data_IF_754021254972
#
_entry.id   IF_754021254972
#
_cell.length_a   1.000
_cell.length_b   1.000
_cell.length_c   1.000
_cell.angle_alpha   90.00
_cell.angle_beta   90.00
_cell.angle_gamma   90.00
#
_symmetry.space_group_name_H-M   'P 1'
#
loop_
_entity.id
_entity.type
_entity.pdbx_description
1 polymer ?
#
# COMPACT_ATOMS: atom_id res chain seq x y z
N UNK A 1 23.73 -19.94 -0.84
CA UNK A 1 22.44 -18.49 -0.67
C UNK A 1 21.76 -18.97 -1.76
N UNK A 2 20.27 -19.06 -1.76
CA UNK A 2 19.47 -19.85 -2.82
C UNK A 2 19.06 -18.22 -3.67
N UNK A 3 19.12 -18.33 -4.89
CA UNK A 3 18.61 -17.22 -5.55
C UNK A 3 17.30 -16.66 -5.37
N UNK A 4 16.89 -15.78 -5.30
CA UNK A 4 15.58 -15.05 -4.86
C UNK A 4 14.32 -15.55 -6.37
N UNK A 5 13.30 -15.82 -5.76
CA UNK A 5 12.03 -16.19 -6.91
C UNK A 5 11.87 -15.21 -7.59
N UNK A 6 12.12 -15.30 -8.77
CA UNK A 6 11.58 -14.06 -9.97
C UNK A 6 10.08 -13.68 -10.22
N UNK A 7 9.31 -12.82 -10.56
CA UNK A 7 8.08 -12.40 -10.81
C UNK A 7 7.71 -13.34 -11.95
N UNK A 8 8.21 -13.71 -12.95
CA UNK A 8 8.04 -14.81 -13.46
C UNK A 8 8.19 -16.32 -13.36
N UNK A 9 9.25 -16.78 -12.25
CA UNK A 9 9.07 -17.66 -12.15
C UNK A 9 7.46 -17.78 -10.56
N UNK A 10 7.15 -16.84 -9.83
CA UNK A 10 6.21 -16.77 -8.81
C UNK A 10 4.91 -17.19 -9.76
N UNK A 11 4.71 -15.92 -11.35
CA UNK A 11 3.62 -16.31 -11.91
C UNK A 11 3.59 -17.34 -12.81
N UNK A 12 4.06 -18.06 -13.03
CA UNK A 12 4.22 -19.49 -13.11
C UNK A 12 3.81 -20.52 -12.09
N UNK A 13 4.40 -21.05 -11.43
CA UNK A 13 4.02 -21.14 -9.86
C UNK A 13 2.36 -20.54 -9.74
N UNK A 14 2.18 -19.87 -9.74
CA UNK A 14 0.71 -19.29 -9.43
C UNK A 14 0.00 -19.86 -10.60
N UNK A 15 0.17 -19.91 -11.61
CA UNK A 15 -0.70 -20.50 -12.99
C UNK A 15 -0.61 -22.16 -13.16
N UNK A 16 0.45 -22.27 -12.75
CA UNK A 16 0.52 -24.35 -12.29
C UNK A 16 -0.58 -24.28 -10.86
N UNK A 17 -0.26 -23.60 -10.07
CA UNK A 17 -1.87 -24.02 -9.25
C UNK A 17 -2.80 -23.66 -9.06
N UNK A 18 -3.28 -22.55 -9.92
CA UNK A 18 -4.68 -22.07 -10.49
C UNK A 18 -5.85 -22.56 -11.08
N UNK A 19 -3.99 -23.05 -12.32
CA UNK A 19 -5.13 -23.83 -13.68
C UNK A 19 -5.69 -22.18 -14.25
N UNK A 20 -5.65 -20.90 -13.92
CA UNK A 20 -6.06 -19.87 -14.73
C UNK A 20 -4.53 -19.11 -15.54
N UNK A 21 -5.03 -18.14 -16.29
CA UNK A 21 -3.77 -17.65 -16.92
C UNK A 21 -3.65 -16.17 -16.15
N UNK A 22 -2.65 -15.63 -16.28
CA UNK A 22 -2.47 -14.84 -15.25
C UNK A 22 -2.24 -13.25 -15.81
N UNK A 23 -2.37 -13.14 -17.09
CA UNK A 23 -2.73 -12.07 -18.02
C UNK A 23 -4.21 -11.82 -18.29
N UNK A 24 -5.13 -12.77 -18.09
CA UNK A 24 -6.76 -12.36 -17.81
C UNK A 24 -7.33 -12.57 -16.81
N UNK A 25 -6.09 -12.46 -15.66
CA UNK A 25 -6.77 -12.54 -14.26
C UNK A 25 -6.96 -11.61 -13.54
N UNK A 26 -8.00 -11.14 -12.59
CA UNK A 26 -8.36 -9.99 -12.25
C UNK A 26 -7.56 -10.10 -10.11
N UNK A 27 -7.23 -11.33 -9.89
CA UNK A 27 -6.61 -11.18 -8.69
C UNK A 27 -5.20 -12.18 -9.20
N UNK A 28 -4.34 -11.43 -8.49
CA UNK A 28 -3.00 -12.49 -8.97
C UNK A 28 -2.68 -12.48 -7.52
N UNK A 29 -1.98 -14.00 -6.89
CA UNK A 29 -1.33 -13.75 -5.46
C UNK A 29 -0.09 -14.06 -5.64
N UNK A 30 0.79 -13.47 -5.54
CA UNK A 30 2.54 -13.82 -5.93
C UNK A 30 3.31 -13.63 -4.03
N UNK A 31 2.27 -13.54 -3.18
CA UNK A 31 2.74 -13.67 -1.82
C UNK A 31 3.71 -14.34 -1.15
N UNK A 32 4.87 -14.54 -0.66
CA UNK A 32 5.00 -15.57 0.35
C UNK A 32 5.89 -16.50 -0.21
N UNK A 33 6.29 -15.99 -1.44
CA UNK A 33 7.60 -17.24 -2.43
C UNK A 33 8.45 -17.42 -1.16
N UNK A 34 9.06 -18.51 -1.72
CA UNK A 34 10.45 -18.82 -1.33
C UNK A 34 11.08 -19.53 -2.01
N UNK A 35 12.35 -19.15 -2.05
CA UNK A 35 12.96 -18.24 -1.63
C UNK A 35 12.43 -16.82 -2.18
N UNK A 36 12.21 -15.74 -0.69
CA UNK A 36 11.18 -14.75 -1.02
C UNK A 36 11.61 -13.78 -2.64
N UNK A 37 10.67 -13.13 -3.11
CA UNK A 37 10.96 -12.08 -4.20
C UNK A 37 11.67 -10.75 -3.59
N UNK A 38 12.97 -10.61 -4.30
CA UNK A 38 13.54 -9.04 -3.80
C UNK A 38 13.76 -8.63 -4.69
N UNK A 39 12.98 -8.07 -6.03
CA UNK A 39 12.73 -7.24 -7.19
C UNK A 39 11.63 -7.40 -7.95
N UNK A 40 10.99 -6.39 -8.25
CA UNK A 40 9.89 -6.36 -8.94
C UNK A 40 10.45 -5.93 -10.70
N UNK A 41 10.14 -6.70 -11.08
CA UNK A 41 10.74 -6.62 -12.76
C UNK A 41 9.80 -6.79 -13.73
N UNK A 42 9.90 -6.10 -14.87
CA UNK A 42 9.09 -6.20 -16.47
C UNK A 42 8.19 -7.24 -16.62
N UNK A 43 8.60 -8.42 -15.88
CA UNK A 43 7.29 -9.46 -15.86
C UNK A 43 6.06 -9.25 -15.56
N UNK A 44 6.21 -7.74 -14.68
CA UNK A 44 4.79 -7.59 -14.23
C UNK A 44 3.84 -7.05 -15.26
N UNK A 45 4.09 -6.45 -16.15
CA UNK A 45 3.82 -5.69 -16.82
C UNK A 45 2.80 -6.59 -18.27
N UNK A 46 3.01 -7.98 -17.83
CA UNK A 46 1.72 -9.13 -18.29
C UNK A 46 0.70 -9.24 -17.86
N UNK A 47 0.62 -8.88 -16.47
CA UNK A 47 -0.75 -8.36 -15.79
C UNK A 47 -1.62 -7.89 -15.82
N UNK A 48 -2.03 -7.38 -17.38
CA UNK A 48 -2.67 -6.32 -17.59
C UNK A 48 -3.90 -6.12 -17.57
N UNK A 49 -4.53 -7.08 -16.96
CA UNK A 49 -6.39 -7.54 -16.57
C UNK A 49 -6.35 -7.22 -14.91
N UNK A 50 -4.91 -7.42 -14.03
CA UNK A 50 -4.98 -7.31 -13.10
C UNK A 50 -6.04 -5.85 -11.90
N UNK A 51 -6.72 -6.32 -11.55
CA UNK A 51 -7.14 -5.10 -10.58
C UNK A 51 -6.82 -5.69 -8.96
N UNK A 52 -6.27 -6.48 -8.52
CA UNK A 52 -5.91 -6.60 -7.07
C UNK A 52 -4.50 -7.78 -7.28
N UNK A 53 -3.39 -7.08 -6.54
CA UNK A 53 -2.10 -7.58 -6.82
C UNK A 53 -1.79 -8.26 -5.61
N UNK A 54 -1.38 -9.20 -4.52
CA UNK A 54 -0.56 -9.66 -4.15
C UNK A 54 1.16 -9.96 -3.83
N UNK A 55 1.80 -8.96 -2.88
CA UNK A 55 3.34 -9.40 -2.83
C UNK A 55 3.49 -9.36 -1.58
N UNK A 56 2.63 -9.30 -0.94
CA UNK A 56 3.01 -9.50 0.77
C UNK A 56 3.96 -10.43 0.85
N UNK A 57 4.64 -10.38 2.16
CA UNK A 57 5.40 -11.63 2.86
C UNK A 57 6.23 -12.03 1.95
N UNK A 58 7.63 -11.14 1.16
CA UNK A 58 8.67 -11.06 0.02
C UNK A 58 9.78 -10.25 0.73
N UNK A 59 11.01 -10.00 0.04
CA UNK A 59 11.83 -9.26 0.49
C UNK A 59 12.34 -8.21 -0.80
N UNK A 60 11.08 -7.70 -0.57
CA UNK A 60 11.04 -6.64 -2.10
C UNK A 60 11.57 -4.99 -1.18
N UNK A 61 12.55 -4.16 -2.02
CA UNK A 61 12.97 -2.95 -1.16
C UNK A 61 12.32 -1.80 -1.87
N UNK A 62 12.73 -2.31 -3.22
CA UNK A 62 11.61 -1.07 -4.15
C UNK A 62 10.57 -1.00 -4.94
N UNK A 63 9.43 -0.66 -5.21
CA UNK A 63 8.25 -0.30 -5.73
C UNK A 63 9.24 0.03 -7.63
N UNK A 64 8.60 -1.09 -8.53
CA UNK A 64 9.21 -0.42 -10.19
C UNK A 64 8.27 -1.52 -11.07
N UNK A 65 8.21 -0.81 -11.72
CA UNK A 65 7.76 -1.91 -13.09
C UNK A 65 6.40 -1.93 -13.10
N UNK A 66 5.78 -1.13 -12.74
CA UNK A 66 4.17 -1.71 -12.57
C UNK A 66 3.58 -0.40 -13.33
N UNK A 67 3.75 -0.08 -14.37
CA UNK A 67 3.62 0.65 -15.90
C UNK A 67 2.49 -0.11 -16.68
N UNK A 68 2.52 -1.47 -16.42
CA UNK A 68 1.77 -2.84 -17.41
C UNK A 68 0.33 -3.01 -16.65
N UNK A 69 0.38 -2.11 -15.04
CA UNK A 69 -0.59 -2.83 -14.22
C UNK A 69 -1.59 -1.55 -14.81
N UNK A 70 -2.43 -1.32 -15.68
CA UNK A 70 -3.42 -0.16 -16.25
C UNK A 70 -4.94 -0.32 -15.40
N UNK A 71 -5.31 -1.66 -14.82
CA UNK A 71 -6.13 -1.72 -14.16
C UNK A 71 -6.24 -1.94 -12.40
N UNK A 72 -5.68 -1.53 -12.44
CA UNK A 72 -4.83 -1.87 -10.45
C UNK A 72 -5.34 -1.17 -9.90
N UNK A 73 -6.20 -1.63 -8.82
CA UNK A 73 -7.22 -0.84 -7.98
C UNK A 73 -6.20 -1.48 -6.51
N UNK A 74 -5.71 -2.54 -6.22
CA UNK A 74 -5.83 -3.06 -4.77
C UNK A 74 -4.31 -3.53 -4.89
N UNK A 75 -3.15 -3.28 -4.63
CA UNK A 75 -2.15 -3.45 -4.00
C UNK A 75 -1.22 -3.48 -2.72
N UNK A 76 -1.44 -4.80 -2.61
CA UNK A 76 -1.01 -5.80 -1.13
C UNK A 76 0.57 -5.81 -1.16
N UNK A 77 1.03 -5.05 -0.65
CA UNK A 77 3.14 -5.10 -0.73
C UNK A 77 3.30 -5.09 1.20
N UNK A 78 2.57 -5.67 1.90
CA UNK A 78 2.66 -5.38 3.35
C UNK A 78 3.63 -6.78 3.73
N UNK A 79 4.90 -6.34 4.69
CA UNK A 79 5.64 -7.30 4.89
C UNK A 79 6.68 -8.05 3.90
N UNK A 80 7.94 -6.33 3.55
CA UNK A 80 8.60 -6.76 2.65
C UNK A 80 9.43 -5.68 3.33
N UNK A 81 10.58 -4.97 2.71
CA UNK A 81 11.67 -4.18 3.15
C UNK A 81 11.63 -3.30 2.45
N UNK A 82 10.23 -1.98 2.06
CA UNK A 82 9.69 -1.04 1.23
C UNK A 82 10.28 0.32 2.06
N UNK A 83 11.40 1.10 1.24
CA UNK A 83 11.66 2.22 2.45
C UNK A 83 11.09 3.49 1.65
N UNK A 84 10.36 3.51 0.54
CA UNK A 84 10.09 4.81 -0.05
C UNK A 84 8.59 4.33 -1.30
N UNK A 85 7.66 5.54 -1.40
CA UNK A 85 7.04 5.09 -2.24
C UNK A 85 6.87 5.21 -3.62
N UNK A 86 8.49 5.63 -3.90
CA UNK A 86 8.99 6.04 -5.58
C UNK A 86 8.51 4.58 -6.09
N UNK A 87 8.04 4.48 -7.63
CA UNK A 87 7.27 3.61 -8.19
C UNK A 87 5.86 3.60 -8.15
N UNK A 88 4.93 3.96 -6.92
CA UNK A 88 3.78 4.22 -7.50
C UNK A 88 3.14 4.62 -8.32
N UNK A 89 3.77 6.28 -8.33
CA UNK A 89 3.50 7.01 -9.73
C UNK A 89 3.01 6.26 -11.08
N UNK A 90 2.84 5.09 -11.68
CA UNK A 90 2.76 4.31 -12.16
C UNK A 90 1.50 3.97 -12.13
N UNK A 91 0.84 3.63 -11.23
CA UNK A 91 -0.78 2.88 -10.73
C UNK A 91 -1.71 4.30 -10.22
N UNK A 92 -0.71 6.12 -10.01
CA UNK A 92 -1.51 7.27 -9.32
C UNK A 92 -3.07 7.28 -9.79
N UNK A 93 -3.42 6.71 -10.77
CA UNK A 93 -4.67 7.32 -11.62
C UNK A 93 -5.93 6.01 -11.22
N UNK A 94 -5.26 4.78 -10.77
CA UNK A 94 -6.22 3.89 -10.75
C UNK A 94 -6.32 3.29 -9.38
N UNK A 95 -5.24 2.68 -8.38
CA UNK A 95 -4.87 2.64 -6.95
C UNK A 95 -5.94 3.28 -6.07
N UNK A 96 -7.23 2.15 -5.47
CA UNK A 96 -7.74 2.95 -4.44
C UNK A 96 -7.72 2.11 -3.36
N UNK A 97 -6.97 1.54 -2.83
CA UNK A 97 -6.79 0.72 -1.66
C UNK A 97 -4.45 0.47 -2.19
N UNK A 98 -4.22 1.06 -0.56
CA UNK A 98 -2.46 0.23 -0.64
C UNK A 98 -2.74 -0.16 0.84
N UNK A 99 -2.07 -1.56 0.79
CA UNK A 99 -1.73 -2.38 1.92
C UNK A 99 -0.36 -2.48 2.12
N UNK A 100 0.62 -2.02 2.70
CA UNK A 100 1.73 -1.27 2.69
C UNK A 100 2.23 -1.94 4.32
N UNK A 101 1.70 -2.14 5.02
CA UNK A 101 1.81 -2.27 6.75
C UNK A 101 3.20 -3.46 6.67
N UNK A 102 4.24 -2.88 8.05
CA UNK A 102 5.29 -3.84 8.03
C UNK A 102 6.71 -3.38 6.90
N UNK A 103 6.24 -2.38 7.02
CA UNK A 103 7.65 -1.72 5.55
C UNK A 103 8.20 -1.40 6.53
N UNK A 104 9.06 -0.49 6.08
CA UNK A 104 10.68 0.46 6.45
C UNK A 104 10.18 1.95 6.06
N UNK A 105 9.18 2.44 6.05
CA UNK A 105 8.27 3.95 5.38
C UNK A 105 8.86 4.57 6.33
N UNK A 106 9.96 5.98 6.42
CA UNK A 106 10.27 6.71 7.01
C UNK A 106 9.18 8.18 6.69
N UNK A 107 9.33 8.16 5.26
CA UNK A 107 8.75 9.63 4.38
C UNK A 107 7.44 9.27 3.58
N UNK A 108 6.95 10.19 3.29
CA UNK A 108 5.48 9.55 2.47
C UNK A 108 6.31 10.94 0.98
N UNK A 109 6.99 11.05 0.52
CA UNK A 109 7.36 12.18 -0.69
C UNK A 109 6.46 11.42 -1.17
N UNK A 110 5.94 12.44 -2.50
CA UNK A 110 5.42 11.64 -3.78
C UNK A 110 3.61 10.78 -3.49
N UNK A 111 3.35 10.88 -2.09
CA UNK A 111 1.78 9.75 -1.79
C UNK A 111 1.32 10.63 -2.47
N UNK A 112 0.85 12.15 -2.17
CA UNK A 112 -0.03 12.83 -3.32
C UNK A 112 -0.33 12.43 -4.78
N UNK A 113 0.41 11.73 -5.71
CA UNK A 113 0.02 11.07 -6.57
C UNK A 113 -0.73 10.02 -6.62
N UNK A 114 -1.17 9.15 -5.36
CA UNK A 114 -2.57 8.50 -5.29
C UNK A 114 -3.83 8.91 -5.63
N UNK A 115 -4.33 9.46 -6.24
CA UNK A 115 -5.51 10.61 -6.80
C UNK A 115 -6.89 9.57 -6.23
N UNK A 116 -6.29 8.60 -6.56
CA UNK A 116 -8.30 7.82 -6.32
C UNK A 116 -7.83 6.68 -4.84
N UNK A 117 -6.90 7.26 -4.05
CA UNK A 117 -6.49 5.82 -2.97
C UNK A 117 -7.70 6.72 -2.10
N UNK A 118 -8.44 5.27 -1.38
CA UNK A 118 -9.37 5.60 -0.45
C UNK A 118 -8.92 4.90 1.01
N UNK A 119 -8.20 3.62 0.60
CA UNK A 119 -7.55 2.67 1.90
C UNK A 119 -6.17 2.74 1.84
N UNK A 120 -5.58 3.17 3.03
CA UNK A 120 -4.09 2.93 3.18
C UNK A 120 -4.00 1.94 4.34
N UNK A 121 -3.19 0.87 4.84
CA UNK A 121 -3.23 0.83 5.79
C UNK A 121 -1.10 0.60 5.37
N UNK A 122 -0.90 1.33 6.40
CA UNK A 122 0.45 0.94 6.79
C UNK A 122 0.96 1.29 8.17
N UNK A 123 0.02 0.38 9.02
CA UNK A 123 0.67 0.06 9.95
C UNK A 123 2.31 -0.09 10.42
N UNK A 124 3.24 -0.05 11.49
CA UNK A 124 4.02 -0.90 11.53
C UNK A 124 5.08 -0.32 10.60
N UNK A 125 5.65 0.92 10.45
CA UNK A 125 6.26 1.65 9.71
C UNK A 125 7.09 2.37 10.34
N UNK A 126 8.08 3.18 9.44
CA UNK A 126 9.04 3.98 10.89
C UNK A 126 8.75 5.39 10.49
N UNK A 127 7.44 5.95 10.06
CA UNK A 127 7.06 7.12 10.19
C UNK A 127 7.07 8.08 11.48
N UNK A 128 7.77 8.55 12.01
CA UNK A 128 7.84 9.37 13.13
C UNK A 128 8.06 11.10 13.57
N UNK A 129 7.50 11.79 12.24
CA UNK A 129 7.05 13.48 12.19
C UNK A 129 5.72 13.61 11.69
N UNK A 130 5.06 14.53 12.26
CA UNK A 130 4.23 15.16 12.12
C UNK A 130 3.77 15.55 10.86
N UNK A 131 5.16 16.45 10.12
CA UNK A 131 5.44 16.91 8.68
C UNK A 131 5.16 15.89 7.35
N UNK A 132 5.28 14.90 8.50
CA UNK A 132 5.17 13.53 7.13
C UNK A 132 4.00 13.23 6.88
N UNK A 133 3.12 12.99 8.10
CA UNK A 133 1.97 12.46 8.25
C UNK A 133 0.81 14.16 7.60
N UNK A 134 1.45 15.05 7.37
CA UNK A 134 0.26 16.30 6.85
C UNK A 134 0.52 15.67 5.23
N UNK A 135 1.41 15.24 4.65
CA UNK A 135 1.19 15.03 3.36
C UNK A 135 0.24 13.99 3.00
N UNK A 136 -0.38 13.19 4.28
CA UNK A 136 -1.35 12.28 3.88
C UNK A 136 -2.93 13.71 3.27
N UNK A 137 -2.68 14.35 3.99
CA UNK A 137 -3.85 16.15 3.50
C UNK A 137 -3.88 16.16 1.93
N UNK A 138 -2.60 15.33 1.25
CA UNK A 138 -2.61 15.61 -0.54
C UNK A 138 -4.07 14.54 -0.82
N UNK A 139 -3.45 13.30 0.11
CA UNK A 139 -5.15 12.29 -0.51
C UNK A 139 -6.47 12.68 -0.38
N UNK A 140 -7.20 13.67 -1.22
CA UNK A 140 -8.43 14.13 -1.13
C UNK A 140 -9.07 12.70 -1.03
N UNK A 141 -9.19 11.48 -1.43
CA UNK A 141 -10.35 10.80 -1.08
C UNK A 141 -10.12 9.91 0.09
N UNK A 142 -8.99 9.97 0.91
CA UNK A 142 -8.49 9.12 2.04
C UNK A 142 -9.44 8.90 2.92
N UNK A 143 -10.05 7.93 2.97
CA UNK A 143 -11.19 7.05 3.87
C UNK A 143 -10.71 6.82 5.18
N UNK A 144 -10.04 5.75 4.74
CA UNK A 144 -9.87 4.57 5.73
C UNK A 144 -8.18 4.29 5.69
N UNK A 145 -7.99 4.96 7.39
CA UNK A 145 -6.27 4.63 7.57
C UNK A 145 -5.99 4.02 8.69
N UNK A 146 -4.74 2.98 8.36
CA UNK A 146 -4.34 2.27 9.42
C UNK A 146 -2.86 3.02 9.89
N UNK A 147 -2.50 3.49 11.26
CA UNK A 147 -1.18 3.81 10.75
C UNK A 147 -0.96 3.59 12.22
N UNK A 148 -1.01 2.90 13.54
CA UNK A 148 -1.24 2.04 14.60
C UNK A 148 0.60 1.22 14.50
N UNK A 149 1.06 2.02 15.32
CA UNK A 149 2.68 1.09 15.62
C UNK A 149 3.80 1.62 14.77
N UNK A 150 3.77 3.27 14.49
CA UNK A 150 4.23 4.44 13.79
C UNK A 150 5.38 4.73 15.23
N UNK A 151 6.26 5.06 14.80
CA UNK A 151 6.93 6.03 16.28
C UNK A 151 6.52 7.22 16.19
N UNK A 152 5.08 7.75 15.17
CA UNK A 152 4.75 9.02 15.50
C UNK A 152 3.45 9.08 16.69
N UNK A 153 2.53 7.81 16.09
CA UNK A 153 1.62 7.30 16.88
C UNK A 153 1.72 6.90 18.24
N UNK A 154 3.32 5.74 18.24
CA UNK A 154 3.52 5.29 19.91
C UNK A 154 4.17 6.36 20.98
N UNK A 155 4.48 7.60 19.91
CA UNK A 155 5.15 8.70 20.90
C UNK A 155 3.94 9.91 21.15
N UNK A 156 3.40 9.78 20.62
CA UNK A 156 2.52 10.62 21.29
C UNK A 156 0.72 9.91 21.28
N UNK A 157 0.52 8.72 21.70
CA UNK A 157 -0.23 7.73 22.59
C UNK A 157 -1.70 9.04 22.93
N UNK A 158 -1.21 9.79 23.67
CA UNK A 158 -2.05 10.37 24.69
C UNK A 158 -3.22 11.13 24.01
N UNK A 159 -2.76 11.54 22.54
CA UNK A 159 -3.48 12.98 21.69
C UNK A 159 -3.29 12.56 20.01
N UNK A 160 -2.76 11.36 20.06
CA UNK A 160 -2.30 10.22 18.56
C UNK A 160 -3.78 11.18 17.78
N UNK A 161 -4.96 10.01 18.26
CA UNK A 161 -6.39 10.09 17.78
C UNK A 161 -6.83 11.62 17.32
N UNK A 162 -7.29 12.24 18.38
CA UNK A 162 -7.36 14.02 18.53
C UNK A 162 -6.65 14.76 17.54
N UNK A 163 -5.50 14.39 17.34
CA UNK A 163 -4.46 15.57 16.43
C UNK A 163 -4.66 14.68 15.33
N UNK A 164 -4.41 13.46 14.58
CA UNK A 164 -4.55 12.54 13.68
C UNK A 164 -5.72 13.16 12.77
N UNK A 165 -7.05 13.02 13.22
CA UNK A 165 -8.32 13.45 12.98
C UNK A 165 -8.61 15.10 12.81
N UNK A 166 -7.73 16.10 13.39
CA UNK A 166 -7.69 17.25 13.27
C UNK A 166 -7.12 17.69 11.67
N UNK A 167 -5.67 16.54 12.06
CA UNK A 167 -5.08 16.88 10.64
C UNK A 167 -5.33 16.37 9.32
N UNK A 168 -6.29 15.68 9.49
CA UNK A 168 -6.73 14.67 8.35
C UNK A 168 -8.48 14.63 8.46
N UNK A 169 -9.35 15.49 8.28
CA UNK A 169 -10.66 16.06 8.89
C UNK A 169 -11.67 14.85 8.00
N UNK A 170 -11.09 14.87 6.99
CA UNK A 170 -12.53 14.16 6.06
C UNK A 170 -12.24 12.27 6.19
N UNK A 171 -11.08 11.51 7.37
CA UNK A 171 -11.26 10.35 7.68
C UNK A 171 -12.73 9.76 7.84
N UNK A 172 -12.94 8.95 8.07
CA UNK A 172 -14.18 8.26 8.21
C UNK A 172 -13.67 7.04 9.43
N UNK A 173 -12.30 6.63 9.05
CA UNK A 173 -11.82 5.21 9.91
C UNK A 173 -10.84 5.65 10.13
N UNK A 174 -10.26 5.76 11.33
CA UNK A 174 -8.87 6.01 11.82
C UNK A 174 -8.64 4.22 12.45
N UNK A 175 -7.41 3.64 12.53
CA UNK A 175 -7.45 2.09 13.43
C UNK A 175 -8.18 1.55 13.51
N UNK A 176 -8.83 1.15 12.47
CA UNK A 176 -10.04 0.43 12.58
C UNK A 176 -11.34 0.97 13.42
N UNK A 177 -11.24 2.23 13.82
CA UNK A 177 -12.08 2.58 14.76
C UNK A 177 -13.05 3.92 14.11
N UNK A 178 -14.16 3.86 13.63
CA UNK A 178 -14.79 5.29 13.18
C UNK A 178 -14.66 6.68 13.58
N UNK A 179 -14.14 7.28 12.87
CA UNK A 179 -14.08 9.03 13.20
C UNK A 179 -15.40 9.35 13.53
N UNK A 180 -16.21 9.88 14.39
CA UNK A 180 -17.22 10.83 14.98
C UNK A 180 -17.17 12.13 14.28
N UNK A 181 -17.81 12.89 13.36
CA UNK A 181 -18.33 13.86 12.69
C UNK A 181 -19.25 14.80 13.87
N UNK A 182 -19.38 15.51 14.67
CA UNK A 182 -20.14 15.90 14.78
C UNK A 182 -21.28 16.87 13.69
N UNK A 183 -22.39 16.19 13.61
CA UNK A 183 -23.36 16.55 12.75
C UNK A 183 -23.89 17.89 13.28
N UNK A 184 -23.25 18.89 13.93
CA UNK A 184 -23.49 20.09 14.13
C UNK A 184 -23.14 20.91 13.34
N UNK A 185 -24.18 21.41 12.03
CA UNK A 185 -24.73 22.87 11.16
C UNK A 185 -25.27 21.72 10.12
N UNK A 186 -26.27 21.86 10.50
CA UNK A 186 -27.57 21.99 9.00
C UNK A 186 -28.83 22.34 10.09
N UNK A 187 -28.61 23.72 9.86
CA UNK A 187 -30.00 24.80 10.27
C UNK A 187 -29.91 25.49 9.33
#
# INVERSE_FOLDING_TARGET
MDKPTTIKEAIKKWEEKTGLKASEAKEVKLYAQYPPIEKTDASLSTLSACEKLSLSTNCIEKISNLNGLKNLKILSIGRNNIKTLTGLEAVGDTLEQLWISYNLLEKLKGVGVLKKLRVLYMSNNLVKDWSEFQKLSDLQNLEDLVFVGNPLEENNADNWRDEACRRLPRLKKLDGVPVLHDDADED
#
